data_IF_843340726000
#
_entry.id   IF_843340726000
#
_cell.length_a   1.000
_cell.length_b   1.000
_cell.length_c   1.000
_cell.angle_alpha   90.00
_cell.angle_beta   90.00
_cell.angle_gamma   90.00
#
_symmetry.space_group_name_H-M   'P 1'
#
loop_
_entity.id
_entity.type
_entity.pdbx_description
1 polymer ?
#
# COMPACT_ATOMS: atom_id res chain seq x y z
N UNK A 1 2.14 -20.37 6.19
CA UNK A 1 2.34 -20.11 7.91
C UNK A 1 0.80 -20.03 8.14
N UNK A 2 0.80 -20.37 9.67
CA UNK A 2 -0.59 -20.67 10.17
C UNK A 2 -0.32 -19.09 11.17
N UNK A 3 -1.48 -18.89 11.82
CA UNK A 3 -1.42 -17.86 12.77
C UNK A 3 -2.18 -18.19 13.86
N UNK A 4 -1.68 -17.32 15.35
CA UNK A 4 -2.01 -18.04 16.31
C UNK A 4 -3.68 -18.71 16.59
N UNK A 5 -4.55 -18.45 15.77
CA UNK A 5 -5.92 -19.18 15.34
C UNK A 5 -5.92 -20.35 15.00
N UNK A 6 -5.07 -20.76 13.78
CA UNK A 6 -4.51 -22.26 13.36
C UNK A 6 -4.77 -21.74 11.68
N UNK A 7 -5.58 -20.95 11.30
CA UNK A 7 -5.42 -20.36 10.21
C UNK A 7 -4.44 -20.37 9.24
N UNK A 8 -4.15 -20.98 7.64
CA UNK A 8 -3.77 -20.85 7.31
C UNK A 8 -3.17 -19.25 6.54
N UNK A 9 -2.38 -18.01 6.74
CA UNK A 9 -2.59 -16.93 6.43
C UNK A 9 -1.34 -16.23 5.42
N UNK A 10 -0.49 -17.81 5.70
CA UNK A 10 0.64 -17.18 4.22
C UNK A 10 0.75 -18.53 3.50
N UNK A 11 0.63 -18.35 1.90
CA UNK A 11 0.62 -19.17 1.17
C UNK A 11 1.83 -19.19 0.42
N UNK A 12 2.82 -20.37 0.16
CA UNK A 12 4.22 -20.45 -0.95
C UNK A 12 3.48 -21.62 -1.93
N UNK A 13 3.29 -21.03 -2.94
CA UNK A 13 3.28 -21.75 -4.50
C UNK A 13 4.68 -21.92 -4.97
N UNK A 14 5.08 -23.66 -4.73
CA UNK A 14 6.11 -24.04 -5.31
C UNK A 14 6.67 -23.18 -6.65
N UNK A 15 5.88 -23.05 -7.62
CA UNK A 15 6.05 -22.44 -8.95
C UNK A 15 6.38 -20.91 -8.53
N UNK A 16 6.10 -19.96 -7.55
CA UNK A 16 6.26 -18.60 -7.15
C UNK A 16 7.30 -18.50 -6.60
N UNK A 17 8.24 -17.59 -6.50
CA UNK A 17 9.42 -17.01 -5.62
C UNK A 17 9.02 -15.91 -4.57
N UNK A 18 7.61 -15.87 -4.73
CA UNK A 18 6.92 -14.97 -3.90
C UNK A 18 6.30 -15.29 -2.62
N UNK A 19 6.19 -15.32 -1.82
CA UNK A 19 4.87 -15.67 -1.02
C UNK A 19 4.06 -14.77 -0.89
N UNK A 20 2.26 -15.13 -0.36
CA UNK A 20 1.30 -14.43 -0.53
C UNK A 20 0.81 -14.26 1.13
N UNK A 21 0.69 -13.10 1.32
CA UNK A 21 -0.21 -13.08 2.59
C UNK A 21 -1.72 -12.77 2.47
N UNK A 22 -2.69 -13.63 3.06
CA UNK A 22 -3.73 -13.30 3.44
C UNK A 22 -4.12 -11.95 3.80
N UNK A 23 -4.72 -10.69 3.63
CA UNK A 23 -4.98 -10.07 4.38
C UNK A 23 -5.80 -10.24 5.34
N UNK A 24 -6.86 -10.44 5.05
CA UNK A 24 -8.22 -11.32 5.69
C UNK A 24 -7.98 -12.58 6.73
N UNK A 25 -6.92 -12.98 6.65
CA UNK A 25 -7.02 -14.07 7.84
C UNK A 25 -5.45 -14.14 8.44
N UNK A 26 -4.38 -13.03 8.36
CA UNK A 26 -3.71 -12.49 8.89
C UNK A 26 -3.99 -10.97 9.93
N UNK A 27 -4.32 -11.64 11.05
CA UNK A 27 -4.42 -11.05 12.39
C UNK A 27 -3.63 -10.05 13.07
N UNK A 28 -2.46 -10.12 12.33
CA UNK A 28 -0.98 -9.34 12.82
C UNK A 28 -0.43 -10.56 13.83
N UNK A 29 -0.66 -11.25 13.80
CA UNK A 29 0.18 -12.00 14.89
C UNK A 29 1.33 -12.16 15.13
N UNK A 30 2.58 -11.63 14.06
CA UNK A 30 4.21 -11.59 14.46
C UNK A 30 4.49 -13.05 14.48
N UNK A 31 3.90 -14.12 14.18
CA UNK A 31 4.88 -15.40 13.81
C UNK A 31 5.45 -15.59 13.00
N UNK A 32 5.28 -15.22 11.74
CA UNK A 32 5.76 -15.16 10.31
C UNK A 32 6.57 -14.16 10.03
N UNK A 33 7.32 -13.19 11.00
CA UNK A 33 7.85 -12.51 10.69
C UNK A 33 9.58 -12.94 12.17
N UNK A 34 8.91 -13.69 13.14
CA UNK A 34 10.24 -14.40 13.62
C UNK A 34 10.42 -15.58 13.10
N UNK A 35 9.59 -16.66 12.14
CA UNK A 35 10.31 -17.75 11.43
C UNK A 35 10.72 -17.46 10.35
N UNK A 36 10.68 -16.27 10.32
CA UNK A 36 11.54 -15.73 8.61
C UNK A 36 13.14 -15.94 8.91
N UNK A 37 13.75 -17.07 8.16
CA UNK A 37 14.73 -16.91 8.09
C UNK A 37 15.71 -15.95 7.47
N UNK A 38 15.00 -14.69 6.67
CA UNK A 38 15.83 -13.73 5.74
C UNK A 38 15.38 -12.18 6.72
N UNK A 39 14.61 -12.55 7.18
CA UNK A 39 13.81 -10.73 7.69
C UNK A 39 13.14 -10.17 6.96
N UNK A 40 12.99 -10.72 5.87
CA UNK A 40 12.36 -9.72 4.80
C UNK A 40 10.93 -9.68 4.47
N UNK A 41 9.91 -10.14 6.08
CA UNK A 41 8.78 -9.76 5.89
C UNK A 41 8.73 -8.79 7.39
N UNK A 42 7.94 -7.72 7.00
CA UNK A 42 7.27 -6.70 7.94
C UNK A 42 5.90 -6.82 8.34
N UNK A 43 5.66 -7.32 9.31
CA UNK A 43 3.79 -7.13 9.92
C UNK A 43 3.68 -5.50 10.11
N UNK A 44 2.66 -4.66 10.12
CA UNK A 44 2.56 -3.52 10.37
C UNK A 44 1.03 -3.78 10.90
N UNK A 45 0.48 -3.63 11.96
CA UNK A 45 -1.19 -3.53 12.37
C UNK A 45 -1.48 -2.11 12.10
N UNK A 46 -2.03 -2.05 10.96
CA UNK A 46 -2.69 -0.74 10.26
C UNK A 46 -4.33 -0.22 11.09
N UNK A 47 -4.18 0.15 11.67
CA UNK A 47 -5.65 0.70 11.88
C UNK A 47 -6.83 0.18 10.85
N UNK A 48 -7.84 -0.08 10.67
CA UNK A 48 -9.04 -0.63 10.03
C UNK A 48 -9.57 0.58 9.32
N UNK A 49 -9.40 1.55 10.18
CA UNK A 49 -9.83 2.83 8.83
C UNK A 49 -9.03 3.66 8.24
N UNK A 50 -7.75 2.71 8.46
CA UNK A 50 -6.99 3.68 6.96
C UNK A 50 -7.19 2.89 5.69
N UNK A 51 -7.65 1.68 5.37
CA UNK A 51 -7.78 1.15 4.49
C UNK A 51 -9.15 2.29 3.95
N UNK A 52 -9.82 2.59 4.12
CA UNK A 52 -10.91 3.50 3.68
C UNK A 52 -10.07 4.62 3.00
N UNK A 53 -8.75 4.82 3.18
CA UNK A 53 -7.89 6.23 3.12
C UNK A 53 -7.08 6.46 1.69
N UNK A 54 -6.82 4.94 1.60
CA UNK A 54 -6.19 4.46 0.65
C UNK A 54 -6.08 5.31 -0.81
N UNK A 55 -4.66 6.38 -1.27
CA UNK A 55 -4.81 7.11 -2.55
C UNK A 55 -4.07 5.84 -3.37
N UNK A 56 -3.16 5.05 -3.30
CA UNK A 56 -2.55 4.58 -3.92
C UNK A 56 -1.80 2.90 -3.96
N UNK A 57 -2.02 2.34 -4.14
CA UNK A 57 -1.30 0.86 -4.01
C UNK A 57 -0.66 0.42 -5.41
N UNK A 58 0.30 -0.24 -5.09
CA UNK A 58 1.14 -0.86 -6.23
C UNK A 58 1.10 -2.51 -6.43
N UNK A 59 0.07 -3.34 -5.61
CA UNK A 59 0.03 -4.44 -5.54
C UNK A 59 -0.49 -5.32 -4.56
N UNK A 60 -0.76 -6.57 -4.40
CA UNK A 60 -0.91 -7.28 -2.97
C UNK A 60 0.44 -7.32 -2.32
N UNK A 61 0.33 -7.15 -0.84
CA UNK A 61 1.50 -7.04 0.10
C UNK A 61 2.38 -6.12 -0.19
N UNK A 62 1.93 -5.29 -1.15
CA UNK A 62 3.28 -4.04 -1.38
C UNK A 62 2.43 -2.81 -0.87
N UNK A 63 3.34 -1.60 -0.96
CA UNK A 63 3.42 -0.54 -0.62
C UNK A 63 2.35 0.70 -0.98
N UNK A 64 1.07 0.43 0.03
CA UNK A 64 0.33 1.47 0.23
C UNK A 64 0.31 2.33 0.55
N UNK A 65 0.17 4.08 -0.15
CA UNK A 65 0.16 5.09 -0.32
C UNK A 65 -1.08 5.43 0.77
N UNK A 66 -1.39 6.27 1.73
CA UNK A 66 -2.88 6.68 2.21
C UNK A 66 -2.57 8.15 2.74
N UNK A 67 -3.89 8.76 2.55
CA UNK A 67 -4.12 10.03 2.50
C UNK A 67 -3.40 10.85 1.99
N UNK A 68 -3.53 11.45 0.50
CA UNK A 68 -2.72 12.58 -0.20
C UNK A 68 -3.01 13.73 -0.11
N UNK A 69 -2.55 14.61 0.35
CA UNK A 69 -2.87 15.85 0.66
C UNK A 69 -2.76 17.15 -0.40
N UNK A 70 -3.68 17.38 -0.88
CA UNK A 70 -3.51 18.32 -1.78
C UNK A 70 -2.64 19.98 -1.63
N UNK A 71 -1.67 20.15 -3.15
CA UNK A 71 -0.95 21.30 -2.26
C UNK A 71 -2.13 22.94 -2.14
N UNK A 72 -2.10 23.83 -1.35
CA UNK A 72 -2.90 24.97 -1.72
C UNK A 72 -2.12 25.91 -2.44
N UNK A 73 -2.71 26.91 -3.24
CA UNK A 73 -1.85 28.12 -4.07
C UNK A 73 -1.22 29.00 -2.93
N UNK A 74 -0.19 29.38 -3.23
CA UNK A 74 0.76 30.62 -2.48
C UNK A 74 1.11 29.95 -1.04
N UNK A 75 1.78 28.43 -1.39
CA UNK A 75 1.60 28.04 0.24
C UNK A 75 2.67 27.20 -0.22
N UNK A 76 4.05 26.42 0.28
CA UNK A 76 4.90 25.24 0.30
C UNK A 76 4.30 24.25 0.89
N UNK A 77 4.24 23.14 0.10
CA UNK A 77 3.88 21.81 0.77
C UNK A 77 5.44 20.79 1.17
N UNK A 78 5.38 21.04 2.29
CA UNK A 78 6.76 20.35 2.71
C UNK A 78 6.42 19.16 2.71
N UNK A 79 6.83 17.70 2.36
CA UNK A 79 6.78 16.33 2.56
C UNK A 79 8.13 15.73 2.93
N UNK A 80 7.84 15.34 4.62
CA UNK A 80 9.03 15.30 5.23
C UNK A 80 8.64 13.98 6.30
N UNK A 81 9.78 12.72 5.81
CA UNK A 81 9.46 11.36 6.62
C UNK A 81 10.71 10.55 6.09
N UNK A 82 10.96 9.11 6.57
CA UNK A 82 12.14 8.84 6.57
C UNK A 82 11.66 7.61 4.95
N UNK A 83 12.70 7.50 4.28
CA UNK A 83 12.52 6.83 2.79
C UNK A 83 11.66 5.62 2.80
N UNK A 84 11.08 4.79 2.02
CA UNK A 84 10.20 3.84 2.03
C UNK A 84 8.50 4.35 2.41
N UNK A 85 8.74 5.56 2.43
CA UNK A 85 7.08 6.06 3.29
C UNK A 85 6.19 6.44 2.37
N UNK A 86 6.57 6.69 1.03
CA UNK A 86 5.68 7.11 -0.17
C UNK A 86 6.00 8.61 -0.58
N UNK A 87 6.91 9.68 0.22
CA UNK A 87 7.21 10.75 -0.47
C UNK A 87 7.54 11.14 -2.22
N UNK A 88 7.84 9.93 -2.50
CA UNK A 88 8.33 10.10 -4.44
C UNK A 88 6.91 9.12 -5.19
N UNK A 89 6.40 8.80 -4.30
CA UNK A 89 5.00 7.78 -4.82
C UNK A 89 3.84 9.47 -4.48
N UNK A 90 3.78 10.68 -3.23
CA UNK A 90 3.32 11.31 -3.63
C UNK A 90 3.45 12.39 -4.32
N UNK A 91 5.03 12.76 -4.69
CA UNK A 91 4.97 13.46 -6.09
C UNK A 91 4.61 13.25 -6.97
N UNK A 92 4.64 11.76 -7.31
CA UNK A 92 4.67 11.31 -8.91
C UNK A 92 3.36 11.64 -9.23
N UNK A 93 2.13 11.47 -8.02
CA UNK A 93 0.85 11.56 -8.08
C UNK A 93 0.18 13.23 -8.05
N UNK A 94 0.91 14.01 -7.41
CA UNK A 94 0.81 15.59 -7.57
C UNK A 94 1.54 16.04 -8.42
N UNK A 95 2.53 15.46 -9.19
CA UNK A 95 2.40 16.01 -10.73
C UNK A 95 1.72 15.57 -11.97
N UNK A 96 1.00 14.44 -11.78
CA UNK A 96 0.24 13.61 -12.45
C UNK A 96 1.28 12.51 -13.24
N UNK A 97 2.33 12.40 -13.09
CA UNK A 97 2.51 11.35 -13.95
C UNK A 97 2.19 10.03 -12.86
N UNK A 98 1.87 10.00 -11.94
CA UNK A 98 1.61 8.56 -11.63
C UNK A 98 -0.27 8.73 -11.37
N UNK A 99 -1.18 7.73 -11.61
CA UNK A 99 -2.74 8.05 -11.37
C UNK A 99 -3.02 7.37 -9.96
N UNK A 100 -3.59 7.50 -9.01
CA UNK A 100 -3.61 7.10 -8.08
C UNK A 100 -5.26 6.34 -8.11
N UNK A 101 -4.75 4.71 -7.78
CA UNK A 101 -5.70 3.68 -7.54
C UNK A 101 -6.78 3.28 -7.23
N UNK A 102 -6.78 4.42 -5.88
CA UNK A 102 -7.58 4.06 -4.27
C UNK A 102 -7.06 2.70 -4.48
N UNK A 103 -6.27 1.73 -3.69
CA UNK A 103 -6.77 0.94 -3.46
C UNK A 103 -6.30 -0.55 -4.70
N UNK A 104 -7.38 -0.03 -5.94
CA UNK A 104 -7.49 -1.14 -6.85
C UNK A 104 -6.27 -1.15 -8.09
N UNK A 105 -5.34 -2.09 -7.40
CA UNK A 105 -4.61 -2.32 -8.23
C UNK A 105 -4.47 -3.22 -9.56
N UNK A 106 -5.49 -4.34 -9.26
CA UNK A 106 -5.78 -4.94 -10.47
C UNK A 106 -6.53 -4.20 -11.44
N UNK A 107 -6.81 -3.14 -12.00
CA UNK A 107 -7.39 -2.69 -12.95
C UNK A 107 -6.65 -1.66 -13.76
N UNK A 108 -5.39 -2.13 -14.01
CA UNK A 108 -4.59 -1.66 -14.84
C UNK A 108 -4.77 -2.16 -16.18
N UNK A 109 -5.47 -2.77 -16.90
CA UNK A 109 -5.78 -2.77 -18.29
C UNK A 109 -7.12 -2.34 -18.56
N UNK A 110 -6.83 -0.65 -18.88
CA UNK A 110 -8.15 -0.46 -19.67
C UNK A 110 -9.10 0.87 -19.04
N UNK A 111 -8.84 1.63 -18.66
CA UNK A 111 -9.42 3.20 -18.82
C UNK A 111 -9.08 4.45 -18.76
N UNK A 112 -9.17 5.36 -19.55
CA UNK A 112 -8.49 6.76 -19.27
C UNK A 112 -9.98 7.69 -18.65
N UNK A 113 -10.13 6.62 -17.66
CA UNK A 113 -11.28 8.16 -17.13
C UNK A 113 -10.33 9.03 -16.12
N UNK A 114 -10.53 10.64 -16.83
CA UNK A 114 -10.18 11.51 -16.14
C UNK A 114 -9.94 11.62 -14.29
N UNK A 115 -9.53 10.97 -13.65
CA UNK A 115 -9.64 11.63 -12.42
C UNK A 115 -8.62 13.48 -12.27
N UNK A 116 -9.94 14.47 -12.52
CA UNK A 116 -8.91 15.73 -12.62
C UNK A 116 -9.59 15.54 -10.67
N UNK A 117 -8.10 15.84 -10.73
CA UNK A 117 -7.84 16.40 -9.10
C UNK A 117 -8.14 17.87 -9.69
N UNK A 118 -9.36 18.43 -9.15
CA UNK A 118 -9.51 20.26 -9.34
C UNK A 118 -8.65 20.75 -8.37
N UNK A 119 -7.72 21.14 -9.15
CA UNK A 119 -6.81 22.07 -8.76
C UNK A 119 -7.57 23.55 -8.83
N UNK A 120 -8.57 23.67 -7.73
CA UNK A 120 -9.00 25.15 -7.87
C UNK A 120 -8.43 25.98 -7.97
N UNK A 121 -7.82 27.05 -9.05
CA UNK A 121 -7.38 27.88 -9.55
C UNK A 121 -7.62 29.44 -7.83
#
# INVERSE_FOLDING_TARGET
SVNKTGKLCIEVTPVSNNSHISEELCIGCGICVEKCPFDVTTIINLPTNLDKETAHRYGPNSFKLYRLRTPRPGHVLGLVRSNGTGKTTASQILSGKLKPNLGKYSILKTKRNSFSFNVIH
#
